data_IF_151250363787
#
_entry.id   IF_151250363787
#
_cell.length_a   1.000
_cell.length_b   1.000
_cell.length_c   1.000
_cell.angle_alpha   90.00
_cell.angle_beta   90.00
_cell.angle_gamma   90.00
#
_symmetry.space_group_name_H-M   'P 1'
#
loop_
_entity.id
_entity.type
_entity.pdbx_description
1 polymer ?
#
# COMPACT_ATOMS: atom_id res chain seq x y z
N UNK A 1 19.70 -28.92 -64.71
CA UNK A 1 18.44 -28.06 -64.55
C UNK A 1 17.13 -29.14 -63.41
N UNK A 2 17.32 -29.02 -62.24
CA UNK A 2 16.14 -29.65 -61.46
C UNK A 2 15.51 -28.45 -60.31
N UNK A 3 14.50 -28.37 -61.09
CA UNK A 3 13.75 -27.41 -60.13
C UNK A 3 13.14 -28.13 -58.79
N UNK A 4 14.10 -27.42 -57.91
CA UNK A 4 12.80 -27.50 -56.18
C UNK A 4 11.57 -27.45 -56.04
N UNK A 5 11.02 -28.23 -56.10
CA UNK A 5 9.40 -28.33 -55.57
C UNK A 5 9.39 -27.75 -54.35
N UNK A 6 8.55 -26.97 -54.30
CA UNK A 6 8.32 -26.32 -53.10
C UNK A 6 7.38 -26.82 -51.89
N UNK A 7 7.89 -26.91 -50.66
CA UNK A 7 7.59 -27.10 -49.18
C UNK A 7 6.26 -26.32 -49.64
N UNK A 8 5.03 -26.85 -49.97
CA UNK A 8 3.87 -26.48 -49.52
C UNK A 8 3.25 -26.25 -47.95
N UNK A 9 3.65 -25.19 -47.25
CA UNK A 9 3.43 -25.19 -45.72
C UNK A 9 1.61 -25.15 -45.85
N UNK A 10 1.05 -26.43 -45.52
CA UNK A 10 -0.64 -26.57 -45.44
C UNK A 10 -1.10 -25.72 -44.15
N UNK A 11 -1.65 -24.98 -44.28
CA UNK A 11 -2.30 -23.87 -43.75
C UNK A 11 -3.38 -24.55 -42.37
N UNK A 12 -3.52 -25.76 -42.56
CA UNK A 12 -4.59 -26.56 -41.09
C UNK A 12 -3.35 -26.95 -40.35
N UNK A 13 -2.07 -26.74 -40.49
CA UNK A 13 -1.54 -27.34 -39.33
C UNK A 13 -1.69 -25.71 -38.40
N UNK A 14 -1.54 -24.61 -38.48
CA UNK A 14 -1.29 -23.39 -37.84
C UNK A 14 -3.44 -23.66 -37.18
N UNK A 15 -4.14 -24.02 -38.27
CA UNK A 15 -5.69 -23.85 -37.31
C UNK A 15 -6.01 -25.20 -36.31
N UNK A 16 -4.95 -26.04 -36.33
CA UNK A 16 -5.63 -27.03 -35.18
C UNK A 16 -4.89 -26.49 -34.19
N UNK A 17 -3.69 -25.67 -34.04
CA UNK A 17 -3.02 -25.12 -32.92
C UNK A 17 -3.62 -23.94 -32.51
N UNK A 18 -4.81 -23.47 -32.98
CA UNK A 18 -5.56 -22.35 -32.43
C UNK A 18 -6.96 -22.71 -31.45
N UNK A 19 -7.15 -24.14 -32.37
CA UNK A 19 -8.37 -24.45 -31.27
C UNK A 19 -8.46 -25.59 -29.86
N UNK A 20 -6.81 -25.35 -29.41
CA UNK A 20 -7.26 -25.93 -28.16
C UNK A 20 -6.78 -25.04 -27.33
N UNK A 21 -6.50 -23.66 -27.55
CA UNK A 21 -6.55 -22.71 -26.36
C UNK A 21 -7.71 -21.59 -26.29
N UNK A 22 -8.75 -22.48 -25.60
CA UNK A 22 -9.60 -20.96 -25.44
C UNK A 22 -9.01 -20.02 -24.51
N UNK A 23 -8.46 -18.66 -25.23
CA UNK A 23 -8.23 -17.29 -24.90
C UNK A 23 -10.14 -17.00 -24.59
N UNK A 24 -10.16 -18.19 -23.18
CA UNK A 24 -10.57 -16.93 -21.80
C UNK A 24 -10.20 -15.82 -21.76
N UNK A 25 -9.96 -14.85 -22.07
CA UNK A 25 -10.19 -13.64 -21.69
C UNK A 25 -10.62 -13.64 -20.21
N UNK A 26 -10.66 -14.38 -19.26
CA UNK A 26 -10.94 -14.69 -17.92
C UNK A 26 -10.34 -15.24 -16.98
N UNK A 27 -8.81 -15.12 -17.08
CA UNK A 27 -8.51 -14.93 -15.57
C UNK A 27 -8.93 -13.53 -14.41
N UNK A 28 -10.42 -14.10 -14.38
CA UNK A 28 -10.01 -13.18 -13.11
C UNK A 28 -9.33 -13.07 -12.37
N UNK A 29 -8.78 -12.20 -12.44
CA UNK A 29 -7.51 -11.53 -11.30
C UNK A 29 -8.14 -11.68 -10.33
N UNK A 30 -8.25 -12.63 -8.98
CA UNK A 30 -8.56 -13.01 -7.93
C UNK A 30 -8.51 -11.15 -7.49
N UNK A 31 -10.04 -10.95 -7.36
CA UNK A 31 -10.19 -9.78 -6.79
C UNK A 31 -9.55 -9.27 -4.94
N UNK A 32 -8.63 -9.82 -4.98
CA UNK A 32 -7.73 -9.90 -3.33
C UNK A 32 -6.54 -9.61 -3.77
N UNK A 33 -6.09 -9.26 -4.53
CA UNK A 33 -5.12 -8.26 -4.50
C UNK A 33 -5.78 -6.75 -3.84
N UNK A 34 -6.10 -6.89 -2.66
CA UNK A 34 -6.86 -6.09 -1.73
C UNK A 34 -6.29 -4.47 -2.37
N UNK A 35 -7.25 -3.85 -2.80
CA UNK A 35 -7.07 -2.18 -3.71
C UNK A 35 -6.96 -1.66 -2.05
N UNK A 36 -5.40 -1.69 -1.64
CA UNK A 36 -4.91 -1.28 -0.13
C UNK A 36 -6.31 0.53 -0.08
N UNK A 37 -7.22 0.49 0.67
CA UNK A 37 -7.91 1.18 0.73
C UNK A 37 -7.59 2.79 1.46
N UNK A 38 -7.67 4.22 0.73
CA UNK A 38 -6.52 4.94 1.21
C UNK A 38 -7.20 5.56 2.95
N UNK A 39 -8.34 5.05 3.05
CA UNK A 39 -9.11 4.92 3.98
C UNK A 39 -8.36 3.90 5.22
N UNK A 40 -7.67 2.94 5.11
CA UNK A 40 -7.46 2.41 5.66
C UNK A 40 -5.97 2.43 6.23
N UNK A 41 -5.20 2.73 5.08
CA UNK A 41 -4.02 3.42 5.42
C UNK A 41 -4.23 4.67 6.26
N UNK A 42 -4.99 5.73 6.13
CA UNK A 42 -5.29 6.93 6.91
C UNK A 42 -5.15 6.38 8.49
N UNK A 43 -6.14 5.42 8.88
CA UNK A 43 -6.86 4.43 9.98
C UNK A 43 -5.83 3.99 10.71
N UNK A 44 -4.77 3.01 9.79
CA UNK A 44 -3.70 2.65 10.26
C UNK A 44 -2.41 3.82 10.64
N UNK A 45 -2.57 4.83 9.93
CA UNK A 45 -1.77 5.75 10.48
C UNK A 45 -1.76 6.31 11.74
N UNK A 46 -3.41 6.59 12.17
CA UNK A 46 -3.94 7.23 13.13
C UNK A 46 -3.84 6.39 14.54
N UNK A 47 -3.86 5.57 14.46
CA UNK A 47 -3.61 3.98 15.08
C UNK A 47 -2.64 3.98 15.78
N UNK A 48 -1.62 4.46 14.17
CA UNK A 48 0.16 4.09 14.78
C UNK A 48 0.48 5.11 15.81
N UNK A 49 -0.25 6.57 15.26
CA UNK A 49 0.45 7.76 16.28
C UNK A 49 -0.17 7.35 18.40
N UNK A 50 -1.77 6.98 17.78
CA UNK A 50 -2.43 6.84 19.26
C UNK A 50 -1.29 5.90 20.11
N UNK A 51 -0.89 4.33 19.06
CA UNK A 51 0.34 3.34 19.63
C UNK A 51 1.32 4.13 20.46
N UNK A 52 2.11 4.87 19.77
CA UNK A 52 3.09 5.36 19.78
C UNK A 52 3.26 6.36 21.54
N UNK A 53 1.98 7.58 21.34
CA UNK A 53 1.29 8.28 22.29
C UNK A 53 1.32 7.16 23.44
N UNK A 54 0.78 5.85 23.74
CA UNK A 54 0.80 5.44 24.59
C UNK A 54 1.90 4.50 25.11
N UNK A 55 2.87 4.38 23.91
CA UNK A 55 3.95 3.72 24.33
C UNK A 55 4.64 4.75 25.27
N UNK A 56 4.68 5.70 24.77
CA UNK A 56 5.44 6.97 25.03
C UNK A 56 4.96 7.12 27.01
N UNK A 57 3.71 7.23 26.92
CA UNK A 57 2.94 7.77 28.37
C UNK A 57 3.50 6.26 29.43
N UNK A 58 3.28 4.98 29.12
CA UNK A 58 3.60 4.08 29.52
C UNK A 58 5.41 4.22 30.03
N UNK A 59 5.90 4.00 28.87
CA UNK A 59 7.47 4.30 28.71
C UNK A 59 7.49 5.58 30.11
N UNK A 60 6.78 6.54 30.22
CA UNK A 60 7.14 7.41 31.47
C UNK A 60 6.51 6.86 33.02
N UNK A 61 5.67 6.34 32.91
CA UNK A 61 4.62 6.13 34.15
C UNK A 61 5.98 4.62 34.61
N UNK A 62 6.11 3.91 33.61
CA UNK A 62 7.41 2.55 34.10
C UNK A 62 8.70 3.19 35.07
N UNK A 63 9.16 4.32 34.54
CA UNK A 63 10.23 5.04 34.88
C UNK A 63 9.95 6.11 36.19
N UNK A 64 8.84 6.60 36.88
CA UNK A 64 8.39 6.90 37.41
C UNK A 64 8.48 5.79 38.81
N UNK A 65 8.16 4.78 38.13
CA UNK A 65 7.72 3.49 38.94
C UNK A 65 9.05 2.95 39.64
N UNK A 66 10.12 3.61 38.57
CA UNK A 66 11.69 2.41 39.26
C UNK A 66 11.60 1.32 38.20
N UNK A 67 11.05 1.06 37.50
CA UNK A 67 11.12 -0.03 36.61
C UNK A 67 12.44 -0.05 35.87
N UNK A 68 12.82 -1.56 35.11
CA UNK A 68 13.80 -1.41 34.33
C UNK A 68 13.96 -0.73 33.22
N UNK A 69 13.75 0.38 32.76
CA UNK A 69 13.65 1.18 31.78
C UNK A 69 14.21 2.44 31.87
N UNK A 70 15.53 2.80 30.54
CA UNK A 70 16.75 3.78 31.02
C UNK A 70 15.50 5.12 30.83
N UNK A 71 16.02 6.29 31.24
CA UNK A 71 15.53 8.06 30.58
C UNK A 71 15.83 8.02 29.47
N UNK A 72 16.62 6.96 28.71
CA UNK A 72 17.15 7.28 27.46
C UNK A 72 15.93 6.44 26.59
N UNK A 73 15.71 5.71 26.87
CA UNK A 73 14.54 4.98 26.28
C UNK A 73 13.28 5.57 26.65
N UNK A 74 12.97 5.60 27.62
CA UNK A 74 11.85 6.47 27.43
C UNK A 74 11.86 7.81 27.04
N UNK A 75 13.03 8.79 27.05
CA UNK A 75 13.18 9.86 26.23
C UNK A 75 13.27 9.85 24.18
N UNK A 76 13.56 8.83 24.09
CA UNK A 76 13.27 7.91 22.49
C UNK A 76 12.10 7.79 22.39
N UNK A 77 11.21 7.30 23.39
CA UNK A 77 9.61 6.72 23.08
C UNK A 77 8.86 8.45 23.13
N UNK A 78 9.28 9.07 23.60
CA UNK A 78 8.36 10.56 23.87
C UNK A 78 8.70 11.17 21.91
N UNK A 79 10.00 11.10 21.96
CA UNK A 79 10.26 11.59 20.54
C UNK A 79 9.74 11.44 19.53
N UNK A 80 10.00 9.89 19.81
CA UNK A 80 9.04 9.03 18.59
C UNK A 80 7.73 9.14 18.28
N UNK A 81 7.05 9.76 19.32
CA UNK A 81 5.43 9.75 19.60
C UNK A 81 5.28 11.12 19.45
N UNK A 82 6.09 12.19 19.45
CA UNK A 82 6.11 13.62 18.80
C UNK A 82 6.35 13.52 17.32
N UNK A 83 7.24 13.12 16.82
CA UNK A 83 7.20 13.18 15.52
C UNK A 83 6.62 12.30 14.59
N UNK A 84 5.65 11.44 14.94
CA UNK A 84 4.36 10.68 14.69
C UNK A 84 3.78 11.56 14.42
N UNK A 85 2.90 12.40 15.69
CA UNK A 85 1.70 13.31 15.99
C UNK A 85 1.82 14.32 14.71
N UNK A 86 3.53 15.01 15.04
CA UNK A 86 3.63 15.99 13.82
C UNK A 86 3.86 15.55 12.34
N UNK A 87 3.89 14.29 11.76
CA UNK A 87 3.40 13.85 10.57
C UNK A 87 2.30 14.09 10.75
N UNK A 88 1.55 13.50 11.53
CA UNK A 88 0.33 12.90 11.06
C UNK A 88 -0.62 14.47 11.25
N UNK A 89 -0.15 15.93 11.96
CA UNK A 89 -1.07 17.10 11.46
C UNK A 89 -0.67 17.70 10.43
N UNK A 90 0.72 17.28 9.10
CA UNK A 90 0.99 17.59 8.50
C UNK A 90 -0.21 16.71 7.25
N UNK A 91 -0.34 15.83 7.06
CA UNK A 91 -1.36 14.88 6.35
C UNK A 91 -2.61 15.38 6.91
N UNK A 92 -2.96 15.21 8.11
CA UNK A 92 -4.26 16.17 8.18
C UNK A 92 -4.38 17.14 7.35
N UNK A 93 -3.36 18.20 7.60
CA UNK A 93 -3.75 19.48 6.76
C UNK A 93 -3.68 19.45 5.31
N UNK A 94 -2.55 18.21 4.47
CA UNK A 94 -2.72 18.44 2.78
C UNK A 94 -4.46 17.53 2.44
N UNK A 95 -4.49 16.67 3.51
CA UNK A 95 -5.90 15.92 3.16
C UNK A 95 -7.17 17.27 3.31
N UNK A 96 -6.79 18.16 4.22
CA UNK A 96 -8.03 19.06 3.84
C UNK A 96 -7.48 20.46 2.74
N UNK A 97 -6.28 20.38 2.59
CA UNK A 97 -5.88 21.11 1.05
C UNK A 97 -6.64 20.65 -0.10
N UNK A 98 -6.20 19.31 -0.12
CA UNK A 98 -6.87 17.89 -1.44
C UNK A 98 -8.24 18.49 -1.42
N UNK A 99 -8.74 18.26 -0.23
CA UNK A 99 -10.68 18.55 -0.28
C UNK A 99 -10.85 20.01 -0.90
N UNK A 100 -10.30 21.22 -0.51
CA UNK A 100 -10.60 22.14 -1.32
C UNK A 100 -10.00 22.83 -2.01
N UNK A 101 -8.94 21.93 -2.89
CA UNK A 101 -8.22 21.67 -4.12
C UNK A 101 -9.86 21.22 -4.84
N UNK A 102 -10.26 19.92 -4.83
CA UNK A 102 -11.11 19.48 -5.08
C UNK A 102 -12.42 20.03 -5.92
N UNK A 103 -12.84 20.66 -4.57
CA UNK A 103 -14.21 21.70 -4.83
C UNK A 103 -13.70 22.97 -5.54
N UNK A 104 -12.61 23.48 -5.12
CA UNK A 104 -11.94 24.85 -6.27
C UNK A 104 -12.28 24.55 -7.62
N UNK A 105 -11.83 23.50 -8.21
CA UNK A 105 -11.57 23.14 -9.56
C UNK A 105 -13.15 22.76 -10.30
N UNK A 106 -14.01 22.16 -9.66
CA UNK A 106 -15.80 21.98 -10.01
C UNK A 106 -16.60 23.53 -10.13
N UNK A 107 -15.97 24.34 -10.06
CA UNK A 107 -16.28 25.64 -9.90
C UNK A 107 -16.16 26.32 -11.55
#
# INVERSE_FOLDING_TARGET
MQAINSIGMNSDIFANSIKNNPITTEKTVDEKSSKLKFDDVIKDAVNKVNDSQVNANNSIESLIKGEDITMHDVMLSVQESQMSMQLMLEVRNKLFEAYQELNRVQL
#
